data_IF_206904240177
#
_entry.id   IF_206904240177
#
_cell.length_a   1.000
_cell.length_b   1.000
_cell.length_c   1.000
_cell.angle_alpha   90.00
_cell.angle_beta   90.00
_cell.angle_gamma   90.00
#
_symmetry.space_group_name_H-M   'P 1'
#
loop_
_entity.id
_entity.type
_entity.pdbx_description
1 polymer ?
#
# COMPACT_ATOMS: atom_id res chain seq x y z
N UNK A 1 -12.95 1.30 -16.49
CA UNK A 1 -12.53 1.12 -14.92
C UNK A 1 -11.93 2.34 -15.39
N UNK A 2 -11.76 3.11 -14.50
CA UNK A 2 -10.94 4.36 -14.48
C UNK A 2 -9.99 4.20 -12.86
N UNK A 3 -8.83 3.91 -13.24
CA UNK A 3 -7.95 3.12 -11.93
C UNK A 3 -6.67 4.45 -11.35
N UNK A 4 -6.00 3.78 -10.60
CA UNK A 4 -5.12 5.06 -9.93
C UNK A 4 -3.98 4.09 -9.04
N UNK A 5 -3.06 4.01 -9.33
CA UNK A 5 -1.89 3.21 -8.20
C UNK A 5 -1.78 4.17 -7.33
N UNK A 6 -2.26 3.73 -6.01
CA UNK A 6 -1.46 4.58 -4.92
C UNK A 6 -0.83 3.77 -3.86
N UNK A 7 0.45 3.95 -3.61
CA UNK A 7 1.51 3.07 -2.95
C UNK A 7 2.64 4.00 -1.96
N UNK A 8 2.91 3.28 -0.65
CA UNK A 8 3.35 3.80 0.29
C UNK A 8 4.95 2.50 0.03
N UNK A 9 5.86 3.18 -0.45
CA UNK A 9 7.37 2.03 -0.05
C UNK A 9 8.42 2.65 1.05
N UNK A 10 9.24 1.97 2.06
CA UNK A 10 9.94 2.39 2.64
C UNK A 10 11.63 1.99 2.14
N UNK A 11 11.54 0.45 1.55
CA UNK A 11 12.53 0.23 0.95
C UNK A 11 12.68 -0.17 -0.65
N UNK A 12 12.01 0.22 -1.03
CA UNK A 12 11.75 -0.10 -2.74
C UNK A 12 10.85 -1.22 -3.27
N UNK A 13 10.17 -2.31 -2.09
CA UNK A 13 10.08 -3.37 -2.42
C UNK A 13 8.42 -2.88 -2.87
N UNK A 14 7.60 -2.12 -2.12
CA UNK A 14 6.11 -1.95 -2.48
C UNK A 14 6.59 -1.26 -3.96
N UNK A 15 7.04 -0.52 -4.16
CA UNK A 15 7.61 -0.14 -5.27
C UNK A 15 7.87 -0.80 -6.49
N UNK A 16 8.25 -1.42 -5.77
CA UNK A 16 8.85 -2.44 -7.07
C UNK A 16 7.67 -3.19 -7.74
N UNK A 17 6.73 -3.88 -7.07
CA UNK A 17 5.15 -4.23 -7.34
C UNK A 17 4.01 -3.49 -7.91
N UNK A 18 3.87 -2.26 -7.17
CA UNK A 18 3.40 -0.72 -7.94
C UNK A 18 4.06 -0.88 -9.10
N UNK A 19 5.32 -0.63 -9.92
CA UNK A 19 5.69 -0.58 -11.04
C UNK A 19 5.51 -2.07 -11.65
N UNK A 20 5.25 -3.14 -11.41
CA UNK A 20 4.58 -3.93 -12.31
C UNK A 20 3.40 -3.65 -12.26
N UNK A 21 2.35 -3.40 -11.84
CA UNK A 21 0.97 -3.10 -12.07
C UNK A 21 0.52 -1.95 -13.01
N UNK A 22 1.78 -0.96 -12.78
CA UNK A 22 1.71 -0.08 -13.89
C UNK A 22 2.00 -0.19 -15.04
N UNK A 23 3.37 -1.44 -15.19
CA UNK A 23 3.68 -1.85 -16.95
C UNK A 23 2.45 -2.55 -17.26
N UNK A 24 1.67 -3.60 -17.09
CA UNK A 24 0.80 -3.99 -17.07
C UNK A 24 -0.58 -3.97 -17.42
N UNK A 25 -0.75 -2.64 -16.79
CA UNK A 25 -2.15 -1.70 -17.03
C UNK A 25 -2.20 -0.61 -17.47
N UNK A 26 -1.11 -0.15 -17.69
CA UNK A 26 -0.53 1.09 -17.79
C UNK A 26 -1.42 2.44 -17.20
N UNK A 27 -2.37 2.03 -16.17
CA UNK A 27 -2.45 2.54 -14.91
C UNK A 27 -1.84 4.04 -14.54
N UNK A 28 -1.75 5.23 -14.41
CA UNK A 28 -0.61 6.12 -13.42
C UNK A 28 -0.14 5.99 -11.77
N UNK A 29 0.42 6.05 -11.68
CA UNK A 29 1.06 5.69 -10.14
C UNK A 29 1.57 6.99 -9.54
N UNK A 30 0.84 7.00 -8.36
CA UNK A 30 1.99 7.79 -7.29
C UNK A 30 2.24 7.42 -6.06
N UNK A 31 2.90 7.83 -5.46
CA UNK A 31 3.89 7.89 -4.44
C UNK A 31 3.44 8.56 -3.19
N UNK A 32 2.94 7.62 -2.35
CA UNK A 32 2.71 8.32 -0.76
C UNK A 32 3.73 9.08 -0.41
N UNK A 33 3.86 9.97 -0.21
CA UNK A 33 5.16 10.18 0.73
C UNK A 33 4.90 11.27 1.98
N UNK A 34 6.31 10.26 3.07
CA UNK A 34 5.79 11.36 4.56
C UNK A 34 6.46 13.07 4.49
N UNK A 35 6.06 13.82 4.71
CA UNK A 35 6.79 15.61 4.45
C UNK A 35 7.69 14.99 5.65
N UNK A 36 7.86 14.35 6.71
CA UNK A 36 8.88 14.13 7.89
C UNK A 36 9.40 12.82 7.33
N UNK A 37 10.98 12.33 6.30
CA UNK A 37 11.08 10.90 5.90
C UNK A 37 11.59 10.35 7.16
N UNK A 38 11.70 9.36 7.27
CA UNK A 38 11.74 7.98 8.17
C UNK A 38 13.15 7.67 7.75
N UNK A 39 14.11 7.45 8.94
CA UNK A 39 15.39 6.94 9.09
C UNK A 39 15.60 6.23 8.07
N UNK A 40 17.21 6.01 7.43
CA UNK A 40 17.53 5.45 6.67
C UNK A 40 17.95 3.85 7.65
N UNK A 41 18.17 3.85 8.88
CA UNK A 41 18.52 2.97 9.68
C UNK A 41 17.53 2.12 9.79
N UNK A 42 17.76 0.58 9.37
CA UNK A 42 16.26 -0.14 9.56
C UNK A 42 15.78 -0.37 10.88
N UNK A 43 16.77 -0.54 11.84
CA UNK A 43 16.23 -1.05 13.34
C UNK A 43 15.80 0.77 13.73
N UNK A 44 15.95 1.66 13.71
CA UNK A 44 15.49 3.04 14.13
C UNK A 44 13.94 2.64 13.59
N UNK A 45 13.45 2.71 12.27
CA UNK A 45 12.37 2.73 11.61
C UNK A 45 11.36 1.52 12.25
N UNK A 46 11.85 0.35 12.40
CA UNK A 46 11.28 -0.76 13.46
C UNK A 46 10.73 -0.47 14.70
N UNK A 47 11.55 0.09 15.21
CA UNK A 47 10.98 0.80 16.60
C UNK A 47 10.22 2.03 16.44
N UNK A 48 10.41 2.51 15.55
CA UNK A 48 9.64 4.19 15.33
C UNK A 48 8.08 3.43 14.88
N UNK A 49 8.48 2.38 13.73
CA UNK A 49 7.09 1.98 13.50
C UNK A 49 6.05 1.05 14.45
N UNK A 50 6.73 0.26 15.18
CA UNK A 50 5.98 -0.05 16.26
C UNK A 50 5.05 1.11 17.12
N UNK A 51 6.03 1.97 17.55
CA UNK A 51 5.43 2.79 18.04
C UNK A 51 3.98 3.60 17.21
N UNK A 52 4.57 4.42 16.33
CA UNK A 52 3.35 4.59 15.12
C UNK A 52 2.07 3.60 14.89
N UNK A 53 2.60 2.70 14.60
CA UNK A 53 0.80 1.69 14.66
C UNK A 53 0.31 1.39 15.92
N UNK A 54 1.26 1.62 17.33
CA UNK A 54 0.36 1.09 18.28
C UNK A 54 -0.41 2.25 18.64
N UNK A 55 -0.01 3.66 18.19
CA UNK A 55 -0.50 4.79 18.86
C UNK A 55 -1.87 5.24 17.77
N UNK A 56 -1.93 4.70 16.86
CA UNK A 56 -2.34 5.01 15.56
C UNK A 56 -2.11 6.32 15.04
N UNK A 57 -0.71 6.98 14.91
CA UNK A 57 -0.26 7.99 14.08
C UNK A 57 -0.71 8.14 12.95
N UNK A 58 -1.16 9.15 12.43
CA UNK A 58 -0.83 9.63 11.11
C UNK A 58 0.03 10.87 10.67
N UNK A 59 1.09 9.76 10.06
CA UNK A 59 1.97 11.16 9.60
C UNK A 59 1.92 12.12 8.83
N UNK A 60 2.03 13.17 8.53
CA UNK A 60 1.88 14.07 7.61
C UNK A 60 1.94 13.47 6.00
N UNK A 61 1.11 13.86 4.93
CA UNK A 61 1.92 13.15 4.14
C UNK A 61 2.09 14.53 2.76
N UNK A 62 2.85 14.46 2.23
CA UNK A 62 3.03 15.19 0.87
C UNK A 62 2.06 15.30 -0.02
N UNK A 63 1.21 16.53 -0.84
CA UNK A 63 -0.05 16.17 -1.74
C UNK A 63 -0.12 15.21 -2.79
N UNK A 64 -0.67 14.38 -3.00
CA UNK A 64 -0.59 13.43 -4.21
C UNK A 64 -0.76 14.64 -5.63
N UNK A 65 0.12 13.82 -6.74
CA UNK A 65 -0.19 14.56 -8.28
C UNK A 65 -1.14 14.46 -8.96
N UNK A 66 -1.84 13.26 -8.04
CA UNK A 66 -3.07 13.31 -8.78
C UNK A 66 -4.25 13.21 -7.70
N UNK A 67 -5.24 13.14 -7.74
CA UNK A 67 -6.75 13.10 -7.34
C UNK A 67 -7.35 11.95 -6.75
N UNK A 68 -7.19 11.12 -5.94
CA UNK A 68 -7.82 9.36 -6.09
C UNK A 68 -9.41 9.88 -5.95
N UNK A 69 -9.69 10.77 -5.56
CA UNK A 69 -10.96 10.45 -5.94
C UNK A 69 -12.02 11.10 -7.18
N UNK A 70 -11.45 11.11 -8.16
CA UNK A 70 -11.33 11.48 -9.53
C UNK A 70 -11.54 9.88 -10.21
N UNK A 71 -11.08 8.78 -9.59
CA UNK A 71 -10.71 7.23 -9.86
C UNK A 71 -11.97 6.56 -9.38
N UNK A 72 -12.17 5.46 -10.13
CA UNK A 72 -13.53 4.38 -9.28
C UNK A 72 -12.69 3.28 -8.62
N UNK A 73 -11.17 3.13 -9.08
CA UNK A 73 -10.73 2.26 -8.34
C UNK A 73 -9.12 2.34 -8.12
N UNK A 74 -9.06 2.45 -7.08
CA UNK A 74 -7.26 2.15 -6.18
C UNK A 74 -6.61 0.90 -6.09
N UNK A 75 -5.49 1.05 -7.06
CA UNK A 75 -4.93 -0.01 -6.29
C UNK A 75 -3.73 0.30 -5.41
N UNK A 76 -3.91 -0.29 -3.97
CA UNK A 76 -3.33 0.16 -3.11
C UNK A 76 -1.80 -0.70 -2.36
N UNK A 77 -1.10 -0.30 -2.35
CA UNK A 77 -0.02 -0.56 -2.48
C UNK A 77 0.86 -0.29 -0.74
N UNK A 78 1.14 -1.17 0.19
CA UNK A 78 2.02 -1.41 1.24
C UNK A 78 2.48 -2.36 2.00
N UNK A 79 4.11 -1.90 2.75
CA UNK A 79 4.50 -2.79 3.07
C UNK A 79 3.83 -2.69 4.15
N UNK A 80 3.76 -3.95 5.22
CA UNK A 80 3.65 -4.66 6.11
C UNK A 80 4.58 -4.26 7.26
N UNK A 81 4.00 -3.31 7.99
CA UNK A 81 4.18 -2.84 9.48
C UNK A 81 3.75 -3.31 10.71
N UNK A 82 4.51 -3.86 11.66
CA UNK A 82 3.76 -4.74 12.84
C UNK A 82 2.74 -5.02 12.62
N UNK A 83 2.26 -6.08 11.33
CA UNK A 83 1.12 -6.84 11.27
C UNK A 83 -0.06 -6.08 10.71
N UNK A 84 0.14 -4.89 10.23
CA UNK A 84 -0.95 -3.87 9.06
C UNK A 84 -0.01 -2.91 8.43
N UNK A 85 -1.06 -2.34 7.73
CA UNK A 85 -0.47 -1.49 6.37
C UNK A 85 0.17 -0.24 7.13
N UNK A 86 1.35 0.18 6.57
CA UNK A 86 1.96 1.57 7.03
C UNK A 86 1.17 2.80 7.45
N UNK A 87 1.94 3.15 8.36
CA UNK A 87 1.21 4.73 9.01
C UNK A 87 0.90 5.99 8.01
N UNK A 88 1.69 5.93 6.67
CA UNK A 88 1.16 6.99 6.01
C UNK A 88 0.06 6.54 4.91
N UNK A 89 -0.59 5.50 4.99
CA UNK A 89 -1.53 4.57 4.24
C UNK A 89 -2.73 5.16 5.24
N UNK A 90 -2.52 5.04 6.25
CA UNK A 90 -3.61 5.40 7.43
C UNK A 90 -3.69 6.88 7.16
N UNK A 91 -2.91 7.97 6.91
CA UNK A 91 -3.07 9.07 6.56
C UNK A 91 -3.92 9.73 5.15
N UNK A 92 -3.74 8.74 4.28
CA UNK A 92 -4.19 8.31 2.48
C UNK A 92 -5.93 8.26 2.98
N UNK A 93 -6.39 7.11 3.79
CA UNK A 93 -7.73 6.57 4.24
C UNK A 93 -8.59 8.17 4.94
N UNK A 94 -7.61 9.11 5.69
CA UNK A 94 -8.07 10.04 6.36
C UNK A 94 -8.42 11.34 5.25
N UNK A 95 -7.18 11.80 4.46
CA UNK A 95 -7.50 12.64 3.43
C UNK A 95 -8.32 12.64 2.21
N UNK A 96 -8.61 11.09 2.14
CA UNK A 96 -9.31 10.99 0.29
C UNK A 96 -10.40 10.03 0.79
N UNK A 97 -11.35 10.62 0.33
CA UNK A 97 -12.55 10.10 0.33
C UNK A 97 -12.65 8.64 -0.63
N UNK A 98 -13.11 7.34 -0.24
CA UNK A 98 -12.94 6.43 -1.05
C UNK A 98 -14.30 5.98 -0.80
N UNK A 99 -14.99 6.01 -0.44
CA UNK A 99 -16.38 5.38 -0.37
C UNK A 99 -17.29 5.54 -1.74
N UNK A 100 -17.77 4.52 -2.08
CA UNK A 100 -18.09 3.62 -3.55
C UNK A 100 -17.08 3.43 -4.16
N UNK A 101 -15.65 3.22 -3.81
CA UNK A 101 -14.88 2.81 -5.10
C UNK A 101 -14.46 1.46 -4.47
N UNK A 102 -13.58 0.57 -5.59
CA UNK A 102 -13.14 -0.54 -5.36
C UNK A 102 -11.79 -0.05 -5.19
N UNK A 103 -11.12 -1.17 -4.32
CA UNK A 103 -9.65 -0.62 -3.44
C UNK A 103 -9.02 -2.02 -3.85
N UNK A 104 -8.19 -2.16 -4.55
CA UNK A 104 -7.34 -3.62 -4.94
C UNK A 104 -6.10 -3.70 -4.09
N UNK A 105 -6.09 -3.95 -2.93
CA UNK A 105 -4.85 -3.81 -2.21
C UNK A 105 -3.56 -5.08 -2.65
N UNK A 106 -2.17 -4.64 -2.43
CA UNK A 106 -1.25 -5.65 -2.26
C UNK A 106 -0.72 -5.54 -1.19
N UNK A 107 0.02 -5.99 -0.63
CA UNK A 107 0.83 -6.11 0.60
C UNK A 107 2.33 -6.72 0.20
N UNK A 108 3.43 -5.95 0.20
CA UNK A 108 4.84 -6.61 0.44
C UNK A 108 5.17 -7.08 2.39
N UNK A 109 5.85 -7.95 2.32
CA UNK A 109 6.65 -8.64 3.53
C UNK A 109 7.37 -9.61 3.64
N UNK A 110 7.65 -9.74 4.58
CA UNK A 110 9.07 -10.74 5.09
C UNK A 110 8.85 -12.31 5.08
N UNK A 111 7.18 -12.25 4.87
CA UNK A 111 6.78 -13.79 5.81
C UNK A 111 4.93 -14.12 6.00
N UNK A 112 4.48 -12.56 6.40
CA UNK A 112 3.86 -12.90 7.00
C UNK A 112 2.61 -11.34 7.00
N UNK A 113 1.67 -11.68 6.13
CA UNK A 113 0.77 -10.12 6.22
C UNK A 113 0.02 -9.87 7.25
N UNK A 114 0.12 -10.55 8.75
CA UNK A 114 -0.60 -10.38 9.33
C UNK A 114 -2.49 -9.99 9.27
N UNK A 115 -2.78 -9.24 9.74
CA UNK A 115 -4.17 -8.04 9.59
C UNK A 115 -4.65 -7.33 8.80
N UNK A 116 -3.64 -7.02 7.93
CA UNK A 116 -3.59 -5.92 6.84
C UNK A 116 -4.73 -5.89 6.13
N UNK A 117 -5.22 -6.79 5.34
CA UNK A 117 -6.01 -7.38 4.85
C UNK A 117 -7.87 -6.90 5.50
N UNK A 118 -8.08 -7.12 6.58
CA UNK A 118 -8.80 -6.73 7.92
C UNK A 118 -8.56 -5.38 8.40
N UNK A 119 -8.01 -4.38 8.48
CA UNK A 119 -7.57 -3.57 8.83
C UNK A 119 -7.73 -2.63 7.52
N UNK A 120 -7.32 -2.84 6.49
CA UNK A 120 -8.23 -2.06 5.65
C UNK A 120 -9.82 -1.77 4.84
N UNK A 121 -10.15 -3.56 5.43
CA UNK A 121 -11.56 -3.33 4.84
C UNK A 121 -12.55 -2.54 6.02
N UNK A 122 -11.64 -2.43 7.60
CA UNK A 122 -12.25 -1.96 8.63
C UNK A 122 -11.89 -0.27 8.26
N UNK A 123 -10.60 -0.12 7.88
CA UNK A 123 -10.53 1.57 7.60
C UNK A 123 -11.54 2.35 6.31
N UNK A 124 -12.26 1.07 5.44
CA UNK A 124 -12.65 1.64 4.22
C UNK A 124 -13.92 0.84 3.78
N UNK A 125 -15.17 0.83 5.19
CA UNK A 125 -15.83 0.18 5.44
C UNK A 125 -17.32 0.30 4.30
N UNK A 126 -17.17 1.55 3.49
CA UNK A 126 -17.88 2.04 2.20
C UNK A 126 -17.21 1.84 0.93
N UNK A 127 -16.38 1.00 1.08
CA UNK A 127 -15.78 0.55 -0.22
C UNK A 127 -15.71 -0.66 -0.70
N UNK A 128 -15.37 -1.39 -1.76
CA UNK A 128 -15.89 -2.54 -2.18
C UNK A 128 -13.89 -3.10 -2.38
N UNK A 129 -13.97 -4.00 -0.87
CA UNK A 129 -12.22 -4.55 -0.71
C UNK A 129 -11.86 -5.39 -1.28
N UNK A 130 -11.46 -5.66 -2.89
CA UNK A 130 -10.81 -6.90 -3.23
C UNK A 130 -9.69 -8.37 -2.48
N UNK A 131 -9.40 -8.94 -3.14
CA UNK A 131 -8.65 -10.17 -2.63
C UNK A 131 -7.02 -9.02 -2.64
N UNK A 132 -6.52 -9.38 -1.34
CA UNK A 132 -5.38 -8.66 -1.40
C UNK A 132 -4.18 -9.84 -1.93
N UNK A 133 -3.14 -9.05 -2.29
CA UNK A 133 -2.48 -10.02 -3.10
C UNK A 133 -0.84 -9.77 -2.20
N UNK A 134 -0.56 -11.07 -1.37
CA UNK A 134 0.20 -11.35 -0.81
C UNK A 134 1.34 -11.13 -1.33
N UNK A 135 2.34 -10.18 -1.17
CA UNK A 135 3.69 -10.07 -1.98
C UNK A 135 5.23 -10.31 -1.07
N UNK A 136 5.60 -11.59 -1.00
CA UNK A 136 6.67 -12.02 -0.24
C UNK A 136 7.80 -11.77 -1.44
N UNK A 137 9.09 -10.76 0.20
CA UNK A 137 10.51 -10.27 -0.08
C UNK A 137 10.82 -11.12 0.62
N UNK A 138 12.58 -11.33 0.64
CA UNK A 138 13.53 -11.93 1.24
C UNK A 138 14.90 -10.60 1.16
N UNK A 139 14.63 -9.65 2.37
CA UNK A 139 15.49 -8.75 1.71
C UNK A 139 14.73 -7.76 0.48
N UNK A 140 15.86 -7.49 -0.61
CA UNK A 140 15.36 -7.02 -1.86
C UNK A 140 14.84 -8.17 -3.09
N UNK A 141 14.99 -9.28 -2.45
CA UNK A 141 14.55 -10.25 -3.16
C UNK A 141 13.16 -10.85 -3.54
N UNK A 142 12.62 -10.81 -4.34
CA UNK A 142 11.29 -11.36 -4.72
C UNK A 142 11.13 -12.85 -4.66
N UNK A 143 10.57 -12.98 -3.44
CA UNK A 143 10.01 -14.83 -3.25
C UNK A 143 8.75 -15.09 -4.25
N UNK A 144 7.80 -14.39 -3.99
CA UNK A 144 6.60 -14.62 -4.33
C UNK A 144 7.01 -14.65 -6.48
N UNK A 145 6.31 -16.17 -6.56
CA UNK A 145 6.64 -15.68 -7.85
C UNK A 145 5.68 -14.65 -9.10
N UNK A 146 6.63 -14.45 -9.93
CA UNK A 146 6.11 -12.98 -11.04
C UNK A 146 4.49 -13.69 -11.37
N UNK A 147 4.68 -14.85 -11.94
CA UNK A 147 3.37 -15.51 -12.34
C UNK A 147 2.62 -15.11 -11.71
N UNK A 148 2.12 -15.34 -10.31
CA UNK A 148 1.17 -14.81 -9.11
C UNK A 148 0.71 -13.41 -8.87
N UNK A 149 1.60 -12.60 -9.28
CA UNK A 149 1.26 -11.23 -9.15
C UNK A 149 0.62 -11.29 -10.40
N UNK A 150 0.95 -11.60 -11.90
CA UNK A 150 0.32 -11.21 -12.88
C UNK A 150 -0.50 -11.22 -13.09
N UNK A 151 -1.23 -13.17 -12.69
CA UNK A 151 -2.22 -13.44 -12.54
C UNK A 151 -3.41 -12.67 -11.78
N UNK A 152 -2.81 -12.36 -10.52
CA UNK A 152 -4.01 -11.32 -9.83
C UNK A 152 -4.18 -10.20 -10.61
N UNK A 153 -2.92 -9.27 -11.41
CA UNK A 153 -3.15 -8.67 -12.12
C UNK A 153 -4.38 -8.21 -13.02
N UNK A 154 -4.59 -9.74 -13.61
CA UNK A 154 -5.55 -10.10 -14.59
C UNK A 154 -6.83 -10.53 -14.22
N UNK A 155 -7.06 -10.45 -13.08
CA UNK A 155 -8.38 -10.76 -12.55
C UNK A 155 -9.16 -9.52 -12.34
N UNK A 156 -8.28 -8.26 -12.12
CA UNK A 156 -8.75 -7.32 -11.74
C UNK A 156 -9.49 -6.45 -13.16
#
# INVERSE_FOLDING_TARGET
>A
MKAVIIYYSYSGNTKKIAEMVQRETGFRAAELRTVVPYSENYDVVVDQGQDEVKRGFMPEILPLEVNPEEYDTVFLGTPVWWYTYAPAVKTFFAQYKLAGKTILPFATNGGWIGHTAKDIKGACPDSEIGEILNVRFDGARLVTPEKRILEWIKKV
#
